data_IF_427916175673
#
_entry.id   IF_427916175673
#
_cell.length_a   1.000
_cell.length_b   1.000
_cell.length_c   1.000
_cell.angle_alpha   90.00
_cell.angle_beta   90.00
_cell.angle_gamma   90.00
#
_symmetry.space_group_name_H-M   'P 1'
#
loop_
_entity.id
_entity.type
_entity.pdbx_description
1 polymer ?
#
# COMPACT_ATOMS: atom_id res chain seq x y z
N UNK A 1 -13.17 50.33 21.62
CA UNK A 1 -13.08 48.73 21.55
C UNK A 1 -13.38 48.07 20.41
N UNK A 2 -12.54 47.77 19.37
CA UNK A 2 -12.32 47.31 18.49
C UNK A 2 -12.58 45.70 18.52
N UNK A 3 -13.39 44.94 17.75
CA UNK A 3 -13.62 43.85 17.35
C UNK A 3 -12.23 43.22 16.90
N UNK A 4 -11.80 42.45 17.98
CA UNK A 4 -10.75 41.26 17.38
C UNK A 4 -11.61 40.59 16.77
N UNK A 5 -11.14 40.95 15.03
CA UNK A 5 -11.43 39.79 14.06
C UNK A 5 -10.90 38.34 14.77
N UNK A 6 -11.60 37.54 14.91
CA UNK A 6 -11.80 36.00 15.11
C UNK A 6 -10.50 35.85 13.97
N UNK A 7 -9.02 35.13 14.13
CA UNK A 7 -8.08 34.57 13.35
C UNK A 7 -8.97 33.37 12.90
N UNK A 8 -8.87 33.30 11.52
CA UNK A 8 -9.10 31.93 10.88
C UNK A 8 -8.64 30.43 12.05
N UNK A 9 -9.80 29.70 12.12
CA UNK A 9 -9.37 28.20 12.88
C UNK A 9 -8.34 27.55 11.90
N UNK A 10 -7.23 27.62 12.39
CA UNK A 10 -6.09 27.00 11.43
C UNK A 10 -6.68 25.50 11.74
N UNK A 11 -5.89 24.47 10.51
CA UNK A 11 -7.06 22.96 10.32
C UNK A 11 -6.26 22.20 11.48
N UNK A 12 -5.32 22.40 11.70
CA UNK A 12 -4.86 21.48 13.41
C UNK A 12 -5.98 21.93 14.70
N UNK A 13 -6.68 22.84 14.65
CA UNK A 13 -7.60 23.33 15.71
C UNK A 13 -9.14 22.57 15.68
N UNK A 14 -9.24 21.64 14.45
CA UNK A 14 -10.72 21.52 13.64
C UNK A 14 -10.90 20.09 14.26
N UNK A 15 -10.07 19.47 14.63
CA UNK A 15 -10.16 18.13 15.12
C UNK A 15 -9.64 17.79 16.21
N UNK A 16 -9.78 16.38 17.06
CA UNK A 16 -8.91 15.57 17.67
C UNK A 16 -7.15 15.64 17.49
N UNK A 17 -6.91 15.72 18.57
CA UNK A 17 -5.20 15.82 18.18
C UNK A 17 -4.78 14.17 18.83
N UNK A 18 -3.93 13.75 17.96
CA UNK A 18 -2.98 12.64 17.90
C UNK A 18 -2.45 12.61 19.34
N UNK A 19 -1.72 11.27 20.10
CA UNK A 19 -1.48 10.52 20.87
C UNK A 19 0.10 10.04 20.39
N UNK A 20 1.27 11.25 21.16
CA UNK A 20 2.42 10.68 20.33
C UNK A 20 3.43 9.89 21.59
N UNK A 21 3.82 8.73 21.14
CA UNK A 21 4.63 7.52 21.70
C UNK A 21 5.67 7.46 21.37
N UNK A 22 6.85 8.21 21.63
CA UNK A 22 8.49 8.34 21.62
C UNK A 22 9.01 6.86 21.43
N UNK A 23 9.65 6.29 20.40
CA UNK A 23 10.54 4.85 20.53
C UNK A 23 11.92 4.92 20.88
N UNK A 24 12.00 5.49 22.36
CA UNK A 24 13.61 5.55 22.59
C UNK A 24 13.69 3.99 23.40
N UNK A 25 14.81 3.58 23.70
CA UNK A 25 15.26 2.42 24.43
C UNK A 25 15.02 1.84 25.85
N UNK A 26 14.72 3.09 26.48
CA UNK A 26 13.57 2.78 27.88
C UNK A 26 12.54 3.60 27.59
N UNK A 27 11.24 3.74 29.08
CA UNK A 27 10.35 4.25 28.98
C UNK A 27 10.48 5.39 29.76
N UNK A 28 11.63 5.71 30.63
CA UNK A 28 11.41 6.93 31.42
C UNK A 28 11.86 8.12 30.21
N UNK A 29 13.18 7.82 29.44
CA UNK A 29 13.39 8.56 28.31
C UNK A 29 12.30 9.14 27.46
N UNK A 30 11.42 7.91 27.24
CA UNK A 30 10.38 8.24 26.34
C UNK A 30 9.42 8.96 26.74
N UNK A 31 9.03 9.17 28.49
CA UNK A 31 8.20 10.15 28.94
C UNK A 31 8.97 11.65 29.44
N UNK A 32 10.31 11.20 29.81
CA UNK A 32 11.35 12.84 29.56
C UNK A 32 11.25 13.53 28.08
N UNK A 33 10.71 12.55 27.52
CA UNK A 33 10.80 13.03 25.80
C UNK A 33 9.49 14.01 25.43
N UNK A 34 8.62 13.31 25.96
CA UNK A 34 7.39 13.88 25.99
C UNK A 34 7.11 15.29 26.78
N UNK A 35 7.39 14.75 27.88
CA UNK A 35 7.49 16.37 29.08
C UNK A 35 8.08 17.25 28.60
N UNK A 36 9.39 16.89 27.69
CA UNK A 36 9.84 18.35 27.44
C UNK A 36 9.38 18.99 25.85
N UNK A 37 8.83 17.83 24.74
CA UNK A 37 8.08 18.08 24.06
C UNK A 37 6.93 19.13 23.67
N UNK A 38 6.14 18.48 25.05
CA UNK A 38 4.90 19.07 25.62
C UNK A 38 5.23 21.06 25.58
N UNK A 39 6.16 21.29 25.94
CA UNK A 39 6.46 22.35 26.50
C UNK A 39 6.64 23.64 25.55
N UNK A 40 6.80 22.72 24.14
CA UNK A 40 6.81 23.68 22.92
C UNK A 40 5.87 24.12 22.14
N UNK A 41 5.24 25.26 21.45
CA UNK A 41 4.07 25.02 20.81
C UNK A 41 3.97 24.35 19.58
N UNK A 42 5.20 23.67 19.39
CA UNK A 42 5.19 22.97 18.38
C UNK A 42 4.56 21.39 18.68
N UNK A 43 4.03 21.19 19.92
CA UNK A 43 4.07 19.91 20.03
C UNK A 43 2.33 20.07 19.58
N UNK A 44 1.51 20.74 19.56
CA UNK A 44 -0.04 21.02 19.70
C UNK A 44 -0.31 20.76 18.24
N UNK A 45 0.44 21.87 17.87
CA UNK A 45 0.36 21.91 16.06
C UNK A 45 0.72 20.40 15.59
N UNK A 46 1.92 19.92 15.67
CA UNK A 46 2.10 18.38 15.45
C UNK A 46 0.79 17.48 15.73
N UNK A 47 0.24 17.43 16.91
CA UNK A 47 -0.60 16.80 17.08
C UNK A 47 -1.90 16.97 16.42
N UNK A 48 -2.19 18.17 16.33
CA UNK A 48 -3.73 18.60 16.22
C UNK A 48 -3.50 18.53 14.18
N UNK A 49 -2.16 18.60 13.48
CA UNK A 49 -2.13 18.42 12.22
C UNK A 49 -2.10 17.25 11.32
N UNK A 50 -1.27 16.06 12.46
CA UNK A 50 -1.53 14.96 12.20
C UNK A 50 -2.66 14.49 12.43
N UNK A 51 -3.82 14.64 13.35
CA UNK A 51 -4.82 14.41 13.52
C UNK A 51 -5.78 14.28 12.55
N UNK A 52 -5.57 15.82 11.99
CA UNK A 52 -6.54 16.43 10.64
C UNK A 52 -5.79 15.22 9.64
N UNK A 53 -4.70 15.02 9.49
CA UNK A 53 -4.24 14.05 8.67
C UNK A 53 -5.08 13.44 8.08
N UNK A 54 -5.13 12.23 9.37
CA UNK A 54 -5.48 10.55 9.54
C UNK A 54 -6.91 11.37 9.49
N UNK A 55 -7.78 12.05 10.20
CA UNK A 55 -9.10 12.15 9.88
C UNK A 55 -9.34 12.22 8.48
N UNK A 56 -8.26 12.67 7.77
CA UNK A 56 -8.80 12.91 6.24
C UNK A 56 -8.23 11.67 5.50
N UNK A 57 -7.81 10.30 5.73
CA UNK A 57 -7.41 9.54 5.52
C UNK A 57 -5.81 9.09 4.67
N UNK A 58 -5.47 10.48 5.44
CA UNK A 58 -3.54 10.79 4.82
C UNK A 58 -2.47 9.55 4.98
N UNK A 59 -2.39 8.83 3.76
CA UNK A 59 -1.25 8.00 4.45
C UNK A 59 0.37 8.45 4.34
N UNK A 60 0.58 9.60 4.20
CA UNK A 60 1.54 10.51 4.15
C UNK A 60 1.20 12.09 3.96
N UNK A 61 2.48 12.71 4.93
CA UNK A 61 1.83 14.83 4.92
C UNK A 61 3.81 14.59 4.47
N UNK A 62 4.12 15.42 3.67
CA UNK A 62 4.74 16.06 2.67
C UNK A 62 4.88 17.36 3.27
N UNK A 63 5.81 17.93 3.98
CA UNK A 63 6.46 19.13 4.44
C UNK A 63 7.49 19.85 3.60
N UNK A 64 7.20 20.65 2.55
CA UNK A 64 8.20 21.49 2.13
C UNK A 64 8.77 22.93 2.51
N UNK A 65 9.76 23.02 2.92
CA UNK A 65 10.40 24.43 3.51
C UNK A 65 11.19 25.09 2.69
N UNK A 66 10.45 26.64 2.59
CA UNK A 66 11.21 27.33 1.94
C UNK A 66 11.25 28.92 2.62
N UNK A 67 12.10 29.89 2.32
CA UNK A 67 12.24 30.75 3.22
C UNK A 67 10.96 31.82 3.49
N UNK A 68 10.19 31.49 2.38
CA UNK A 68 8.84 32.20 2.28
C UNK A 68 7.85 31.72 3.58
N UNK A 69 7.68 30.05 4.09
CA UNK A 69 6.80 29.50 5.11
C UNK A 69 7.24 27.95 4.50
N UNK A 70 6.06 27.14 4.78
CA UNK A 70 6.02 25.80 5.00
C UNK A 70 4.83 25.34 4.03
N UNK A 71 5.17 24.70 3.03
CA UNK A 71 4.07 23.91 1.61
C UNK A 71 3.54 22.62 2.58
N UNK A 72 2.07 22.16 2.95
CA UNK A 72 2.03 20.87 3.31
C UNK A 72 1.10 20.27 2.23
N UNK A 73 1.28 18.83 2.15
CA UNK A 73 0.45 18.22 1.52
C UNK A 73 -0.03 16.75 1.99
N UNK A 74 -1.09 16.48 1.56
CA UNK A 74 -1.71 14.76 1.84
C UNK A 74 -1.15 14.16 0.91
N UNK A 75 -0.85 13.20 0.94
CA UNK A 75 -1.58 11.84 0.20
C UNK A 75 -2.68 10.98 0.89
N UNK A 76 -3.70 11.88 0.20
CA UNK A 76 -4.97 10.63 0.31
C UNK A 76 -5.52 9.63 -0.56
N UNK A 77 -5.82 8.71 -0.71
CA UNK A 77 -6.46 7.73 -1.88
C UNK A 77 -5.04 7.26 -2.82
N UNK A 78 -3.73 7.83 -2.57
CA UNK A 78 -3.09 7.99 -3.85
C UNK A 78 -2.65 8.86 -4.35
N UNK A 79 -3.23 9.83 -4.18
CA UNK A 79 -3.07 11.48 -4.65
C UNK A 79 -2.59 12.59 -3.42
N UNK A 80 -1.95 13.41 -3.72
CA UNK A 80 -1.00 14.58 -2.92
C UNK A 80 -2.35 15.94 -3.13
N UNK A 81 -2.78 16.09 -2.11
CA UNK A 81 -4.14 16.90 -2.01
C UNK A 81 -2.85 18.31 -0.70
N UNK A 82 -2.96 19.18 -2.12
CA UNK A 82 -2.45 20.90 -1.39
C UNK A 82 -2.98 20.96 -0.33
N UNK A 83 -2.75 21.82 0.60
CA UNK A 83 -4.15 22.37 2.20
C UNK A 83 -2.76 23.63 1.99
N UNK A 84 -3.65 24.05 3.39
CA UNK A 84 -3.05 25.78 3.40
C UNK A 84 -1.97 25.75 3.93
N UNK A 85 -0.89 26.42 3.74
CA UNK A 85 0.61 26.10 4.02
C UNK A 85 0.72 26.81 5.00
N UNK A 86 1.51 26.42 6.11
CA UNK A 86 1.80 27.50 7.24
C UNK A 86 3.22 28.44 7.50
N UNK A 87 3.09 29.60 7.79
CA UNK A 87 4.05 30.94 7.90
C UNK A 87 5.48 29.48 8.37
N UNK A 88 6.60 30.81 8.45
CA UNK A 88 7.66 29.88 8.53
C UNK A 88 8.15 29.21 9.92
N UNK A 89 7.33 30.16 10.78
CA UNK A 89 8.11 29.80 12.31
C UNK A 89 6.60 28.49 13.08
N UNK A 90 5.71 28.88 12.74
CA UNK A 90 4.84 27.59 12.82
C UNK A 90 4.79 26.32 12.15
N UNK A 91 5.82 26.57 10.99
CA UNK A 91 5.84 24.71 9.95
C UNK A 91 7.56 24.64 11.01
N UNK A 92 8.49 25.67 11.13
CA UNK A 92 9.71 24.78 11.89
C UNK A 92 9.71 24.43 13.80
N UNK A 93 8.50 24.92 14.18
CA UNK A 93 7.89 24.56 15.16
C UNK A 93 7.78 23.25 15.52
N UNK A 94 6.68 22.73 14.14
CA UNK A 94 6.01 21.20 14.32
C UNK A 94 7.27 20.71 13.83
N UNK A 95 8.03 20.90 13.05
CA UNK A 95 8.87 19.98 12.52
C UNK A 95 10.17 19.49 13.66
N UNK A 96 10.52 20.71 14.46
CA UNK A 96 11.31 20.43 15.46
C UNK A 96 10.68 19.77 16.64
N UNK A 97 9.61 19.83 16.67
CA UNK A 97 8.87 18.56 17.60
C UNK A 97 8.62 17.03 17.21
N UNK A 98 8.39 17.53 15.90
CA UNK A 98 8.42 15.64 15.11
C UNK A 98 9.69 14.99 15.04
N UNK A 99 11.01 15.75 15.00
CA UNK A 99 12.36 15.22 15.21
C UNK A 99 12.76 14.76 16.67
N UNK A 100 12.31 15.73 17.18
CA UNK A 100 12.61 15.47 18.90
C UNK A 100 12.07 14.10 19.52
N UNK A 101 10.56 14.11 18.91
CA UNK A 101 9.86 13.04 18.92
C UNK A 101 10.13 11.95 18.60
N UNK A 102 11.00 11.74 17.26
CA UNK A 102 11.69 10.51 16.31
C UNK A 102 13.20 10.54 16.75
N UNK A 103 13.59 11.26 18.12
CA UNK A 103 15.02 11.01 18.16
C UNK A 103 16.20 11.47 17.34
N UNK A 104 15.52 12.59 16.42
CA UNK A 104 16.59 12.93 15.66
C UNK A 104 16.92 14.25 15.78
N UNK A 105 18.30 14.90 15.44
CA UNK A 105 18.84 15.87 15.80
C UNK A 105 18.14 17.14 15.12
N UNK A 106 17.42 18.17 15.67
CA UNK A 106 16.59 19.19 15.13
C UNK A 106 17.34 20.40 14.43
N UNK A 107 18.45 20.48 15.10
CA UNK A 107 19.58 21.73 14.41
C UNK A 107 20.01 21.09 13.00
N UNK A 108 20.20 20.04 12.99
CA UNK A 108 20.78 19.59 11.35
C UNK A 108 19.36 19.15 10.93
N UNK A 109 19.35 20.19 9.85
CA UNK A 109 18.64 20.91 8.07
C UNK A 109 19.29 19.91 7.10
N UNK A 110 20.65 19.61 7.08
CA UNK A 110 21.09 19.58 5.83
C UNK A 110 20.97 18.01 5.69
N UNK A 111 21.48 17.11 6.81
CA UNK A 111 21.85 15.63 6.86
C UNK A 111 20.51 14.84 6.48
N UNK A 112 20.60 14.17 5.53
CA UNK A 112 19.42 12.98 5.66
C UNK A 112 19.17 12.21 6.70
N UNK A 113 17.89 12.50 8.06
CA UNK A 113 17.30 11.84 8.68
C UNK A 113 16.73 10.84 8.71
N UNK A 114 16.06 9.46 9.38
CA UNK A 114 15.25 9.13 9.57
C UNK A 114 14.67 8.15 11.14
N UNK A 115 13.37 8.69 11.53
CA UNK A 115 12.99 7.94 12.89
C UNK A 115 12.03 7.27 12.92
N UNK A 116 11.61 6.51 13.69
CA UNK A 116 10.08 6.36 13.94
C UNK A 116 9.38 6.73 15.05
N UNK A 117 8.36 6.87 15.25
CA UNK A 117 7.58 7.80 16.75
C UNK A 117 5.72 6.78 16.41
N UNK A 118 5.61 6.06 17.45
CA UNK A 118 4.27 5.98 17.48
C UNK A 118 3.29 6.72 17.78
N UNK A 119 2.54 6.71 17.07
CA UNK A 119 0.42 7.46 17.16
C UNK A 119 -0.43 7.08 17.20
N UNK A 120 -1.30 7.84 18.27
CA UNK A 120 -2.53 6.54 18.47
C UNK A 120 -3.52 8.22 18.38
N UNK A 121 -4.62 7.88 17.59
CA UNK A 121 -5.73 8.48 17.25
C UNK A 121 -6.82 8.11 17.96
N UNK A 122 -7.79 8.34 18.85
CA UNK A 122 -8.50 7.07 19.42
C UNK A 122 -8.68 5.73 19.94
N UNK A 123 -8.89 5.11 19.34
CA UNK A 123 -8.19 3.38 19.44
C UNK A 123 -7.51 3.06 18.49
N UNK A 124 -7.19 3.94 17.04
CA UNK A 124 -6.24 3.54 16.02
C UNK A 124 -4.90 3.78 16.44
N UNK A 125 -3.82 2.74 16.21
CA UNK A 125 -2.39 3.08 16.66
C UNK A 125 -1.74 2.75 15.44
N UNK A 126 -1.00 3.70 15.15
CA UNK A 126 0.15 4.05 13.89
C UNK A 126 1.48 4.22 14.16
N UNK A 127 2.39 3.54 13.16
CA UNK A 127 3.95 3.92 13.05
C UNK A 127 3.88 4.93 12.61
N UNK A 128 4.45 6.20 12.56
CA UNK A 128 4.98 7.28 11.89
C UNK A 128 6.08 7.26 11.76
N UNK A 129 6.73 7.30 10.62
CA UNK A 129 8.06 7.38 10.32
C UNK A 129 8.59 8.58 9.75
N UNK A 130 9.21 9.54 10.01
CA UNK A 130 9.67 10.50 9.75
C UNK A 130 10.90 10.54 8.98
N UNK A 131 11.10 11.22 7.48
CA UNK A 131 12.30 11.04 6.59
C UNK A 131 12.50 12.85 6.46
N UNK A 132 13.48 13.10 6.63
CA UNK A 132 14.01 14.66 6.81
C UNK A 132 15.15 14.43 5.86
N UNK A 133 15.30 15.44 4.81
CA UNK A 133 16.57 15.82 4.39
C UNK A 133 16.85 17.64 3.87
N UNK A 134 17.70 17.87 3.67
CA UNK A 134 18.04 18.90 3.49
C UNK A 134 17.77 19.37 1.51
N UNK A 135 17.34 20.29 0.81
CA UNK A 135 17.23 20.23 -0.53
C UNK A 135 17.53 21.81 -0.95
N UNK A 136 17.58 22.36 -1.72
CA UNK A 136 17.95 23.60 -1.72
C UNK A 136 17.26 24.67 -1.56
N UNK A 137 16.00 24.41 -1.48
CA UNK A 137 15.04 25.86 -0.97
C UNK A 137 14.68 25.50 0.90
N UNK A 138 15.64 24.80 1.21
CA UNK A 138 15.72 24.16 2.99
C UNK A 138 15.39 22.86 3.16
N UNK A 139 14.40 22.42 4.04
CA UNK A 139 14.11 20.89 4.41
C UNK A 139 12.97 20.63 3.59
N UNK A 140 12.73 19.13 3.30
CA UNK A 140 12.07 18.39 3.06
C UNK A 140 11.37 17.34 4.09
N UNK A 141 10.87 17.47 4.47
CA UNK A 141 10.08 16.33 5.58
C UNK A 141 8.79 15.54 4.90
N UNK A 142 8.93 14.17 4.86
CA UNK A 142 7.85 13.36 4.44
C UNK A 142 7.92 12.46 5.74
N UNK A 143 6.41 12.40 6.19
CA UNK A 143 5.98 11.98 6.93
C UNK A 143 5.00 10.31 6.83
N UNK A 144 5.10 9.21 7.14
CA UNK A 144 4.68 8.31 6.71
C UNK A 144 3.84 7.32 7.56
N UNK A 145 1.98 7.10 7.77
CA UNK A 145 2.05 6.90 8.61
C UNK A 145 1.38 5.54 8.57
N UNK A 146 1.64 4.52 9.09
CA UNK A 146 1.80 3.18 8.77
C UNK A 146 0.71 2.73 9.91
N UNK A 147 -0.46 1.72 9.61
CA UNK A 147 -1.24 1.46 10.65
C UNK A 147 -0.67 0.24 11.26
N UNK A 148 -0.82 0.22 12.85
CA UNK A 148 -0.08 -1.47 13.25
C UNK A 148 -0.58 -2.10 12.93
N UNK A 149 -2.06 -2.42 12.41
CA UNK A 149 -2.81 -3.44 11.91
C UNK A 149 -3.43 -3.26 11.01
N UNK A 150 -3.68 -3.99 9.98
CA UNK A 150 -4.45 -4.19 8.64
C UNK A 150 -5.38 -4.78 9.34
N UNK A 151 -6.73 -3.46 8.39
CA UNK A 151 -7.88 -3.89 8.64
C UNK A 151 -8.77 -4.99 7.62
N UNK A 152 -8.30 -5.54 7.41
CA UNK A 152 -8.64 -6.48 6.16
C UNK A 152 -8.41 -7.97 6.58
N UNK A 153 -9.26 -9.16 6.67
CA UNK A 153 -9.20 -10.50 7.19
C UNK A 153 -9.22 -11.36 6.09
N UNK A 154 -9.92 -11.06 5.07
CA UNK A 154 -10.37 -11.62 4.07
C UNK A 154 -10.09 -10.65 2.38
N UNK A 155 -9.81 -11.91 1.47
CA UNK A 155 -9.52 -11.70 0.40
C UNK A 155 -10.33 -10.88 -0.21
N UNK A 156 -11.59 -10.87 -0.09
CA UNK A 156 -12.86 -10.26 -0.65
C UNK A 156 -12.49 -8.90 -0.15
N UNK A 157 -12.28 -8.45 0.68
CA UNK A 157 -12.34 -6.64 1.76
C UNK A 157 -11.29 -6.09 0.74
N UNK A 158 -10.29 -6.81 0.11
CA UNK A 158 -9.11 -5.94 -0.43
C UNK A 158 -9.39 -5.97 -1.85
N UNK A 159 -10.71 -6.54 -2.37
CA UNK A 159 -11.48 -5.75 -3.48
C UNK A 159 -11.25 -7.41 -4.56
N UNK A 160 -11.08 -8.89 -4.09
CA UNK A 160 -10.77 -9.66 -4.74
C UNK A 160 -11.89 -10.18 -5.14
N UNK A 161 -12.37 -10.48 -6.47
CA UNK A 161 -13.37 -11.22 -7.05
C UNK A 161 -13.61 -12.78 -6.54
N UNK A 162 -14.63 -13.20 -6.05
CA UNK A 162 -15.00 -14.64 -5.34
C UNK A 162 -14.41 -15.43 -6.43
N UNK A 163 -15.01 -15.67 -7.85
CA UNK A 163 -13.87 -16.63 -8.68
C UNK A 163 -12.52 -17.01 -8.55
N UNK A 164 -12.11 -15.57 -8.34
CA UNK A 164 -10.24 -15.34 -8.22
C UNK A 164 -10.05 -15.89 -6.38
N UNK A 165 -10.80 -15.41 -5.61
CA UNK A 165 -10.68 -16.12 -4.55
C UNK A 165 -10.54 -17.35 -4.10
N UNK A 166 -11.79 -18.15 -5.17
CA UNK A 166 -11.66 -19.64 -4.63
C UNK A 166 -10.32 -20.09 -5.75
N UNK A 167 -10.57 -19.54 -6.75
CA UNK A 167 -8.84 -19.85 -7.26
C UNK A 167 -8.00 -19.75 -6.71
N UNK A 168 -7.16 -18.68 -6.15
CA UNK A 168 -6.52 -18.40 -5.33
C UNK A 168 -5.95 -19.36 -4.19
N UNK A 169 -7.34 -19.14 -3.18
CA UNK A 169 -7.32 -20.24 -2.26
C UNK A 169 -6.84 -21.49 -2.49
N UNK A 170 -7.34 -22.11 -3.06
CA UNK A 170 -7.09 -23.58 -3.85
C UNK A 170 -5.41 -23.79 -4.17
N UNK A 171 -4.90 -22.66 -4.99
CA UNK A 171 -3.51 -22.45 -5.17
C UNK A 171 -2.48 -22.60 -3.35
N UNK A 172 -3.25 -21.43 -2.78
CA UNK A 172 -2.76 -21.36 -1.14
C UNK A 172 -2.37 -22.19 -0.33
N UNK A 173 -3.26 -23.18 -0.66
CA UNK A 173 -3.58 -24.77 0.20
C UNK A 173 -3.04 -25.71 -0.56
N UNK A 174 -2.66 -25.88 -1.88
CA UNK A 174 -1.85 -26.84 -2.10
C UNK A 174 -0.72 -27.45 -1.57
N UNK A 175 0.36 -28.41 -2.34
CA UNK A 175 1.46 -28.93 -1.70
C UNK A 175 2.88 -28.68 -3.39
N UNK A 176 3.90 -28.78 -2.97
CA UNK A 176 4.39 -28.60 -4.21
C UNK A 176 4.80 -27.55 -4.98
N UNK A 177 4.73 -26.56 -4.50
CA UNK A 177 4.77 -25.51 -5.27
C UNK A 177 5.46 -24.17 -5.10
N UNK A 178 5.47 -22.89 -5.70
CA UNK A 178 6.19 -21.40 -5.86
C UNK A 178 4.53 -20.81 -6.14
N UNK A 179 4.55 -20.00 -5.21
CA UNK A 179 3.57 -18.86 -5.03
C UNK A 179 4.35 -17.78 -5.05
N UNK A 180 3.87 -16.62 -5.96
CA UNK A 180 4.47 -15.48 -6.02
C UNK A 180 3.58 -14.40 -5.94
N UNK A 181 3.44 -13.52 -4.72
CA UNK A 181 2.62 -12.16 -4.50
C UNK A 181 2.90 -11.10 -4.86
N UNK A 182 2.58 -10.39 -5.94
CA UNK A 182 2.84 -8.84 -6.57
C UNK A 182 2.32 -7.45 -5.97
N UNK A 183 2.63 -6.91 -5.73
CA UNK A 183 2.19 -4.97 -6.73
C UNK A 183 3.33 -4.84 -6.72
N UNK A 184 2.83 -2.94 -7.10
CA UNK A 184 4.21 -2.20 -7.46
C UNK A 184 4.61 -1.21 -6.26
N UNK A 185 5.37 -0.48 -6.05
CA UNK A 185 5.72 -0.15 -4.46
C UNK A 185 4.85 1.06 -4.52
N UNK A 186 4.17 1.12 -2.93
CA UNK A 186 3.35 2.02 -2.19
C UNK A 186 1.83 1.74 -3.05
N UNK A 187 1.68 0.07 -3.27
CA UNK A 187 0.74 -0.21 -4.02
C UNK A 187 -0.51 -1.15 -3.42
N UNK A 188 -0.11 -1.13 -1.57
CA UNK A 188 -0.50 -2.26 -0.99
C UNK A 188 -0.13 -3.67 -0.85
N UNK A 189 1.16 -3.68 -1.23
CA UNK A 189 1.93 -5.39 -1.21
C UNK A 189 1.88 -6.01 0.41
N UNK A 190 2.22 -5.36 1.22
CA UNK A 190 2.62 -5.48 2.47
C UNK A 190 0.73 -5.96 3.37
N UNK A 191 -0.13 -4.91 2.59
CA UNK A 191 -1.22 -5.61 3.02
C UNK A 191 -2.03 -6.76 2.29
N UNK A 192 -1.83 -6.75 0.63
CA UNK A 192 -2.08 -8.09 0.23
C UNK A 192 -1.43 -9.39 0.67
N UNK A 193 -0.39 -9.08 1.15
CA UNK A 193 0.64 -10.04 1.98
C UNK A 193 -0.01 -10.35 2.78
N UNK A 194 -0.25 -9.72 3.99
CA UNK A 194 -0.75 -9.90 5.41
C UNK A 194 -2.33 -10.89 5.36
N UNK A 195 -2.67 -10.77 4.34
CA UNK A 195 -4.40 -11.41 4.12
C UNK A 195 -4.34 -12.28 3.35
N UNK A 196 -3.36 -12.39 2.27
CA UNK A 196 -2.81 -13.75 1.86
C UNK A 196 -2.63 -14.75 2.58
N UNK A 197 -1.26 -14.39 3.84
CA UNK A 197 -0.40 -15.35 4.34
C UNK A 197 -1.96 -15.62 5.64
N UNK A 198 -2.67 -15.12 6.33
CA UNK A 198 -4.40 -15.07 6.81
C UNK A 198 -5.33 -16.06 5.94
N UNK A 199 -5.08 -15.76 4.82
CA UNK A 199 -6.23 -17.42 3.80
C UNK A 199 -5.41 -18.25 3.38
N UNK A 200 -4.33 -18.44 4.04
CA UNK A 200 -3.88 -19.90 3.95
C UNK A 200 -3.66 -20.86 5.29
N UNK A 201 -3.57 -21.91 4.77
CA UNK A 201 -4.02 -22.90 5.83
C UNK A 201 -2.87 -22.94 7.18
N UNK A 202 -2.35 -21.99 7.35
CA UNK A 202 -1.19 -21.73 8.73
C UNK A 202 -1.62 -22.17 10.37
N UNK A 203 -3.56 -22.96 10.36
CA UNK A 203 -3.12 -23.67 11.09
C UNK A 203 -3.29 -25.02 11.19
N UNK A 204 -3.20 -25.57 9.96
CA UNK A 204 -2.95 -27.22 9.92
C UNK A 204 -1.99 -27.20 9.23
N UNK A 205 -0.82 -26.57 8.88
CA UNK A 205 0.49 -26.53 8.21
C UNK A 205 1.60 -25.46 8.96
N UNK A 206 3.08 -26.40 8.87
CA UNK A 206 3.83 -25.06 9.92
C UNK A 206 4.45 -24.24 8.35
N UNK A 207 4.35 -23.41 8.95
CA UNK A 207 4.77 -21.64 7.80
C UNK A 207 6.01 -21.59 8.91
N UNK A 208 7.19 -21.22 8.11
CA UNK A 208 8.33 -20.55 8.56
C UNK A 208 8.34 -19.69 7.50
N UNK A 209 8.61 -18.72 8.43
CA UNK A 209 9.52 -17.32 7.55
C UNK A 209 10.48 -16.95 7.53
N UNK A 210 11.42 -16.62 6.73
CA UNK A 210 12.67 -16.28 6.68
C UNK A 210 12.90 -14.63 6.60
N UNK A 211 13.19 -13.89 7.51
CA UNK A 211 13.20 -12.54 7.39
C UNK A 211 14.68 -12.39 8.37
N UNK A 212 15.55 -10.80 7.10
CA UNK A 212 16.48 -10.19 7.69
C UNK A 212 16.16 -9.40 9.00
N UNK A 213 16.57 -9.52 10.04
CA UNK A 213 16.83 -8.90 11.17
C UNK A 213 16.73 -7.73 11.08
N UNK A 214 16.83 -6.80 10.28
CA UNK A 214 17.50 -5.50 9.70
C UNK A 214 15.79 -5.04 9.40
N UNK A 215 14.65 -5.53 8.80
CA UNK A 215 13.37 -5.47 8.14
C UNK A 215 11.93 -6.65 8.42
N UNK A 216 12.10 -7.16 10.23
CA UNK A 216 10.83 -7.81 10.23
C UNK A 216 9.94 -7.67 9.87
N UNK A 217 8.89 -8.59 9.50
CA UNK A 217 7.55 -8.24 9.39
C UNK A 217 7.12 -7.96 10.07
N UNK A 218 5.52 -7.30 10.52
CA UNK A 218 4.73 -7.48 11.52
C UNK A 218 4.28 -9.29 11.49
N UNK A 219 4.24 -9.50 13.09
CA UNK A 219 4.15 -10.62 13.27
C UNK A 219 2.03 -11.29 12.84
N UNK A 220 2.26 -12.65 11.98
CA UNK A 220 1.06 -13.10 12.06
C UNK A 220 1.04 -14.51 12.35
N UNK A 221 0.16 -14.13 13.13
CA UNK A 221 -0.48 -15.45 14.29
C UNK A 221 0.26 -17.11 13.38
N UNK A 222 0.95 -17.79 13.72
CA UNK A 222 1.20 -19.07 13.45
C UNK A 222 2.23 -19.16 12.27
N UNK A 223 2.80 -18.11 12.05
CA UNK A 223 3.97 -18.17 11.07
C UNK A 223 5.53 -17.69 11.66
N UNK A 224 6.47 -18.61 11.55
CA UNK A 224 6.98 -18.26 12.75
C UNK A 224 8.26 -18.07 12.58
N UNK A 225 8.93 -16.53 12.69
CA UNK A 225 9.60 -15.71 12.12
C UNK A 225 11.28 -16.52 12.35
N UNK A 226 11.91 -16.76 11.45
CA UNK A 226 13.41 -17.13 11.48
C UNK A 226 14.50 -16.14 11.05
N UNK A 227 15.09 -15.50 11.81
CA UNK A 227 15.71 -14.02 11.84
C UNK A 227 17.17 -14.28 11.26
N UNK A 228 17.18 -13.78 10.09
CA UNK A 228 19.05 -13.90 9.91
C UNK A 228 19.67 -12.77 9.59
N UNK A 229 20.88 -12.65 9.74
CA UNK A 229 21.59 -11.47 9.43
C UNK A 229 21.84 -10.49 10.53
N UNK A 230 22.51 -9.22 10.54
CA UNK A 230 22.61 -8.46 11.54
C UNK A 230 23.18 -8.96 12.76
N UNK A 231 22.81 -8.57 14.29
CA UNK A 231 23.38 -9.16 15.03
C UNK A 231 22.96 -10.61 15.64
N UNK A 232 22.22 -11.15 14.60
CA UNK A 232 22.03 -12.80 14.65
C UNK A 232 23.17 -13.64 14.52
N UNK A 233 23.93 -12.98 13.68
CA UNK A 233 25.25 -13.27 13.07
C UNK A 233 25.36 -14.83 12.44
N UNK A 234 23.90 -15.54 11.85
CA UNK A 234 23.77 -16.76 11.10
C UNK A 234 23.12 -15.79 9.65
N UNK A 235 23.33 -16.81 8.46
CA UNK A 235 22.67 -16.38 7.15
C UNK A 235 21.55 -17.02 7.25
N UNK A 236 21.01 -16.42 6.04
CA UNK A 236 19.93 -16.97 5.64
C UNK A 236 19.73 -18.53 4.70
N UNK A 237 20.76 -19.13 4.41
CA UNK A 237 20.83 -20.42 4.20
C UNK A 237 21.32 -21.45 5.17
N UNK A 238 22.03 -21.05 6.15
CA UNK A 238 22.22 -21.69 7.83
C UNK A 238 20.77 -21.52 8.18
N UNK A 239 19.90 -20.50 8.33
CA UNK A 239 18.85 -20.35 9.07
C UNK A 239 17.91 -21.12 8.36
N UNK A 240 17.69 -21.17 7.23
CA UNK A 240 16.85 -22.28 6.56
C UNK A 240 17.34 -24.09 6.12
N UNK A 241 18.29 -24.41 6.79
CA UNK A 241 18.85 -25.73 6.71
C UNK A 241 18.62 -26.38 8.51
N UNK A 242 18.96 -25.15 9.42
CA UNK A 242 18.33 -25.26 10.92
C UNK A 242 17.24 -25.41 10.99
N UNK A 243 15.85 -24.81 10.15
CA UNK A 243 14.79 -24.92 9.84
C UNK A 243 14.14 -26.33 9.77
N UNK A 244 14.60 -26.54 8.62
CA UNK A 244 14.41 -27.46 7.66
C UNK A 244 14.73 -29.24 8.42
N UNK A 245 15.15 -29.16 10.13
CA UNK A 245 15.14 -30.03 10.90
C UNK A 245 13.89 -30.08 11.33
N UNK A 246 12.96 -29.25 11.30
CA UNK A 246 11.45 -28.98 12.34
C UNK A 246 10.80 -29.15 10.92
N UNK A 247 10.99 -30.36 9.88
CA UNK A 247 9.86 -30.25 8.82
C UNK A 247 8.73 -29.48 8.54
N UNK A 248 8.63 -28.36 8.41
CA UNK A 248 7.96 -26.97 7.91
C UNK A 248 7.19 -27.47 6.51
N UNK A 249 5.89 -27.11 6.85
CA UNK A 249 5.06 -27.29 5.38
C UNK A 249 5.34 -26.50 4.04
N UNK A 250 5.36 -25.20 4.46
CA UNK A 250 5.88 -23.69 3.85
C UNK A 250 7.05 -23.43 4.21
N UNK A 251 7.53 -22.48 3.59
CA UNK A 251 8.80 -21.57 3.21
C UNK A 251 8.15 -20.21 2.99
N UNK A 252 8.41 -19.44 3.94
CA UNK A 252 7.65 -18.10 4.03
C UNK A 252 9.14 -17.20 3.19
N UNK A 253 8.72 -16.46 2.34
CA UNK A 253 9.80 -15.33 1.92
C UNK A 253 9.68 -13.99 1.65
N UNK A 254 9.44 -13.11 2.77
CA UNK A 254 8.72 -11.78 2.55
C UNK A 254 9.52 -10.49 1.75
N UNK A 255 10.80 -11.19 1.91
CA UNK A 255 11.79 -10.38 0.75
C UNK A 255 12.58 -11.25 0.02
N UNK A 256 12.85 -11.66 -0.91
CA UNK A 256 14.08 -12.16 -1.64
C UNK A 256 15.19 -12.57 -0.93
N UNK A 257 15.41 -13.62 -0.81
CA UNK A 257 16.76 -14.26 -0.04
C UNK A 257 17.87 -14.07 -1.35
N UNK A 258 18.94 -14.74 -0.30
CA UNK A 258 20.35 -14.90 -1.52
C UNK A 258 20.12 -16.38 -2.29
N UNK A 259 20.52 -16.50 -3.29
CA UNK A 259 20.40 -17.98 -4.61
C UNK A 259 20.43 -19.02 -3.26
N UNK A 260 21.40 -18.55 -3.22
CA UNK A 260 21.72 -20.02 -2.40
C UNK A 260 20.96 -20.73 -1.38
N UNK A 261 19.91 -19.88 -0.76
CA UNK A 261 18.79 -20.42 -0.09
C UNK A 261 17.90 -20.65 -0.64
N UNK A 262 17.81 -19.61 -1.47
CA UNK A 262 16.74 -19.92 -2.67
C UNK A 262 16.68 -21.47 -3.45
N UNK A 263 17.60 -22.05 -3.64
CA UNK A 263 18.01 -23.20 -4.38
C UNK A 263 17.93 -24.73 -3.36
N UNK A 264 18.41 -24.01 -2.07
CA UNK A 264 17.94 -25.13 -0.77
C UNK A 264 16.33 -25.18 -0.65
N UNK A 265 15.74 -24.00 -1.05
CA UNK A 265 14.04 -24.24 -0.74
C UNK A 265 13.61 -24.95 -1.70
N UNK A 266 13.80 -24.50 -3.10
CA UNK A 266 13.44 -25.01 -4.21
C UNK A 266 13.35 -26.61 -4.23
N UNK A 267 14.97 -26.93 -3.92
CA UNK A 267 15.31 -28.73 -3.83
C UNK A 267 14.35 -29.39 -3.05
N UNK A 268 13.93 -28.79 -2.24
CA UNK A 268 12.90 -29.16 -1.04
C UNK A 268 11.22 -29.51 -1.76
N UNK A 269 10.98 -28.62 -2.39
CA UNK A 269 9.58 -28.92 -3.04
C UNK A 269 9.61 -30.05 -3.92
N UNK A 270 10.11 -30.99 -4.87
CA UNK A 270 9.97 -31.83 -5.36
C UNK A 270 10.60 -33.59 -4.65
N UNK A 271 11.31 -32.88 -3.46
CA UNK A 271 11.34 -33.80 -2.29
C UNK A 271 10.55 -34.31 -1.30
N UNK A 272 9.99 -33.45 -0.43
CA UNK A 272 8.90 -33.39 0.93
C UNK A 272 8.08 -33.18 -0.17
N UNK A 273 6.91 -32.11 -0.62
CA UNK A 273 6.08 -31.82 -1.27
C UNK A 273 5.67 -30.23 -0.49
N UNK A 274 7.25 -29.71 -0.55
CA UNK A 274 6.84 -28.67 0.63
C UNK A 274 6.43 -27.56 -0.62
N UNK A 275 6.65 -26.51 0.07
CA UNK A 275 6.04 -25.03 -0.77
C UNK A 275 6.46 -23.35 -0.34
N UNK A 276 7.04 -22.82 -1.21
CA UNK A 276 7.48 -21.58 -1.34
C UNK A 276 6.68 -20.82 -1.68
N UNK A 277 6.51 -19.44 -0.59
CA UNK A 277 5.48 -18.31 -0.85
C UNK A 277 6.82 -17.21 -0.55
N UNK A 278 6.73 -16.57 -1.87
CA UNK A 278 7.35 -15.25 -1.88
C UNK A 278 6.57 -13.92 -2.50
N UNK A 279 6.91 -12.60 -2.54
CA UNK A 279 6.89 -11.71 -2.78
C UNK A 279 8.10 -10.59 -3.76
N UNK A 280 7.47 -9.94 -4.47
CA UNK A 280 8.40 -8.99 -5.18
C UNK A 280 7.34 -7.99 -5.76
N UNK A 281 8.45 -6.58 -5.76
CA UNK A 281 7.75 -5.44 -6.28
C UNK A 281 7.45 -5.53 -8.06
N UNK A 282 6.71 -5.11 -8.61
CA UNK A 282 6.02 -5.73 -10.08
C UNK A 282 4.46 -4.59 -10.31
N UNK A 283 4.98 -4.05 -11.50
CA UNK A 283 3.62 -3.88 -12.30
C UNK A 283 2.60 -4.80 -12.80
N UNK A 284 2.68 -5.68 -12.58
CA UNK A 284 2.21 -7.20 -13.18
C UNK A 284 2.90 -8.76 -12.64
N UNK A 285 2.01 -9.27 -13.07
CA UNK A 285 1.95 -10.64 -12.48
C UNK A 285 3.51 -11.35 -13.48
N UNK A 286 3.11 -10.78 -14.85
CA UNK A 286 4.30 -11.77 -15.69
C UNK A 286 5.44 -10.87 -15.56
N UNK A 287 5.65 -9.56 -15.27
CA UNK A 287 6.78 -8.35 -14.90
C UNK A 287 7.27 -9.41 -13.67
N UNK A 288 6.14 -9.53 -12.07
CA UNK A 288 6.66 -10.18 -11.35
C UNK A 288 7.32 -11.36 -11.21
N UNK A 289 6.68 -12.28 -12.44
CA UNK A 289 7.59 -13.70 -12.50
C UNK A 289 8.86 -13.45 -13.65
N UNK A 290 8.79 -12.39 -14.33
CA UNK A 290 10.08 -12.52 -15.24
C UNK A 290 11.36 -11.59 -13.47
N UNK A 291 10.67 -10.86 -13.00
CA UNK A 291 11.74 -10.43 -12.00
C UNK A 291 12.24 -11.54 -11.22
N UNK A 292 11.32 -12.53 -10.65
CA UNK A 292 11.53 -13.64 -9.96
C UNK A 292 12.83 -14.36 -10.43
N UNK A 293 12.81 -14.22 -11.82
CA UNK A 293 13.48 -15.66 -12.41
C UNK A 293 14.96 -14.45 -12.84
N UNK A 294 15.06 -13.25 -13.13
CA UNK A 294 15.95 -12.82 -12.64
C UNK A 294 16.82 -12.26 -11.80
N UNK A 295 15.83 -12.23 -10.66
CA UNK A 295 16.75 -12.40 -9.14
C UNK A 295 17.19 -14.16 -9.00
N UNK A 296 16.62 -14.76 -9.53
CA UNK A 296 17.42 -16.50 -9.56
C UNK A 296 17.39 -16.84 -10.87
N UNK A 297 18.54 -16.85 -11.65
CA UNK A 297 18.76 -17.07 -13.14
C UNK A 297 19.40 -18.47 -13.10
N UNK A 298 19.69 -18.94 -12.05
CA UNK A 298 20.42 -20.45 -12.24
C UNK A 298 19.09 -21.56 -11.87
N UNK A 299 18.04 -20.89 -10.99
CA UNK A 299 17.01 -21.75 -10.27
C UNK A 299 15.76 -21.78 -11.76
N UNK A 300 15.75 -21.19 -12.64
CA UNK A 300 14.97 -20.46 -13.91
C UNK A 300 14.18 -21.64 -14.10
N UNK A 301 14.74 -23.29 -14.20
CA UNK A 301 14.21 -23.80 -14.75
C UNK A 301 13.00 -24.48 -13.23
N UNK A 302 13.65 -24.83 -12.10
CA UNK A 302 13.20 -25.25 -11.29
C UNK A 302 11.72 -24.28 -10.61
N UNK A 303 11.96 -23.19 -11.03
CA UNK A 303 10.93 -21.92 -11.02
C UNK A 303 9.67 -22.41 -12.13
N UNK A 304 10.22 -22.54 -13.17
CA UNK A 304 9.25 -22.81 -14.70
C UNK A 304 7.93 -23.75 -13.91
N UNK A 305 9.19 -24.98 -13.70
CA UNK A 305 8.08 -25.91 -13.35
C UNK A 305 7.34 -26.25 -12.10
N UNK A 306 7.97 -25.45 -11.04
CA UNK A 306 7.02 -25.44 -9.84
C UNK A 306 6.34 -23.99 -9.82
N UNK A 307 6.12 -23.16 -10.56
CA UNK A 307 5.61 -21.86 -9.74
C UNK A 307 3.82 -22.42 -10.23
N UNK A 308 2.82 -22.32 -9.27
CA UNK A 308 1.67 -22.83 -9.26
C UNK A 308 1.00 -21.25 -9.97
N UNK A 309 1.31 -20.14 -9.29
CA UNK A 309 0.44 -19.31 -9.73
C UNK A 309 1.34 -17.73 -9.27
N UNK A 310 1.18 -16.64 -10.15
CA UNK A 310 1.24 -15.12 -9.84
C UNK A 310 0.35 -14.45 -9.43
N UNK A 311 0.04 -13.81 -8.20
CA UNK A 311 -1.06 -13.12 -8.32
C UNK A 311 -0.09 -11.23 -8.16
N UNK A 312 -0.74 -10.67 -8.92
CA UNK A 312 -0.30 -9.37 -9.64
C UNK A 312 -1.60 -8.54 -8.72
N UNK A 313 -1.55 -7.30 -8.30
CA UNK A 313 -2.13 -6.35 -7.60
C UNK A 313 -1.92 -5.01 -8.30
N UNK A 314 -3.33 -4.31 -8.49
CA UNK A 314 -2.73 -2.45 -8.66
C UNK A 314 -3.79 -1.89 -7.65
N UNK A 315 -3.39 -0.81 -7.14
CA UNK A 315 -4.46 -0.36 -6.47
C UNK A 315 -5.43 1.19 -7.46
N UNK A 316 -6.71 1.10 -7.50
CA UNK A 316 -7.56 2.41 -7.59
C UNK A 316 -8.24 2.61 -6.71
N UNK A 317 -8.63 4.15 -6.81
CA UNK A 317 -9.40 4.66 -5.88
C UNK A 317 -10.88 4.11 -5.69
N UNK A 318 -11.73 3.88 -5.16
CA UNK A 318 -13.42 4.04 -5.01
C UNK A 318 -13.54 4.57 -5.31
N UNK A 319 -14.98 4.70 -6.05
CA UNK A 319 -16.29 5.56 -6.18
C UNK A 319 -16.67 5.83 -5.16
N UNK A 320 -17.08 7.16 -3.95
CA UNK A 320 -17.83 7.16 -3.18
C UNK A 320 -19.29 6.74 -3.41
N UNK A 321 -19.71 5.80 -2.46
CA UNK A 321 -20.64 4.89 -2.60
C UNK A 321 -22.31 6.11 -2.77
N UNK A 322 -21.74 7.19 -1.41
CA UNK A 322 -23.13 8.21 -1.34
C UNK A 322 -23.22 9.23 -2.25
N UNK A 323 -21.91 9.44 -3.20
CA UNK A 323 -22.13 10.34 -4.47
C UNK A 323 -22.37 10.06 -5.84
N UNK A 324 -21.28 9.23 -6.20
CA UNK A 324 -21.29 8.72 -7.18
C UNK A 324 -22.73 8.99 -7.95
N UNK A 325 -22.36 8.99 -9.73
CA UNK A 325 -23.30 9.46 -10.44
C UNK A 325 -23.49 8.01 -11.46
N UNK A 326 -24.66 7.56 -11.85
CA UNK A 326 -25.03 6.56 -12.49
C UNK A 326 -24.91 7.21 -13.77
N UNK A 327 -24.60 6.45 -15.21
CA UNK A 327 -25.10 7.34 -16.72
C UNK A 327 -25.04 6.06 -17.53
N UNK A 328 -25.95 6.11 -18.60
CA UNK A 328 -26.13 5.35 -19.38
C UNK A 328 -24.97 5.09 -20.35
N UNK A 329 -24.17 4.00 -20.69
CA UNK A 329 -22.86 3.81 -21.60
C UNK A 329 -23.31 3.81 -22.92
N UNK A 330 -22.42 4.78 -24.05
CA UNK A 330 -23.19 4.54 -25.49
C UNK A 330 -22.62 3.30 -25.77
N UNK A 331 -23.24 2.90 -27.20
CA UNK A 331 -22.64 1.26 -27.66
C UNK A 331 -20.93 1.63 -27.67
N UNK A 332 -20.69 2.60 -28.23
CA UNK A 332 -18.96 3.30 -28.51
C UNK A 332 -18.60 2.59 -27.33
N UNK A 333 -18.74 3.28 -26.24
CA UNK A 333 -17.90 3.36 -24.68
C UNK A 333 -17.94 1.62 -24.34
N UNK A 334 -19.09 0.69 -24.68
CA UNK A 334 -19.23 -0.31 -24.19
C UNK A 334 -18.21 -1.36 -25.16
N UNK A 335 -17.84 -1.04 -26.59
CA UNK A 335 -17.31 -1.78 -27.42
C UNK A 335 -16.00 -1.42 -27.34
N UNK A 336 -15.36 -0.24 -26.40
CA UNK A 336 -14.29 0.23 -26.30
C UNK A 336 -13.89 -0.65 -25.07
N UNK A 337 -14.23 -0.96 -23.87
CA UNK A 337 -14.30 -1.52 -22.75
C UNK A 337 -14.42 -3.04 -23.27
N UNK A 338 -14.83 -3.70 -24.38
CA UNK A 338 -14.63 -4.66 -24.36
C UNK A 338 -15.98 -5.61 -23.48
N UNK A 339 -17.57 -4.94 -23.10
CA UNK A 339 -18.42 -5.11 -22.47
C UNK A 339 -19.30 -5.44 -23.47
N UNK A 340 -19.68 -6.69 -23.34
CA UNK A 340 -21.17 -6.68 -24.30
C UNK A 340 -22.70 -6.04 -24.15
N UNK A 341 -23.22 -5.87 -25.36
CA UNK A 341 -24.71 -4.85 -24.98
C UNK A 341 -25.65 -5.71 -24.09
N UNK A 342 -25.95 -4.58 -23.59
CA UNK A 342 -27.29 -5.46 -22.54
C UNK A 342 -26.54 -6.09 -20.99
N UNK A 343 -25.50 -6.19 -20.74
CA UNK A 343 -24.43 -6.97 -19.93
C UNK A 343 -24.78 -6.18 -18.69
N UNK A 344 -24.53 -4.72 -18.81
CA UNK A 344 -24.79 -3.25 -17.75
C UNK A 344 -25.59 -2.65 -18.12
N UNK A 345 -26.67 -2.20 -17.48
CA UNK A 345 -28.01 -1.07 -17.46
C UNK A 345 -27.17 0.36 -17.36
N UNK A 346 -25.78 0.59 -16.55
CA UNK A 346 -25.25 1.83 -16.03
C UNK A 346 -24.06 1.65 -15.63
N UNK A 347 -23.02 2.57 -16.12
CA UNK A 347 -21.99 3.05 -15.39
C UNK A 347 -21.97 3.91 -14.35
N UNK A 348 -20.87 4.14 -13.62
CA UNK A 348 -20.65 4.91 -12.53
C UNK A 348 -19.68 6.16 -12.76
N UNK A 349 -19.46 7.04 -12.50
CA UNK A 349 -18.42 8.38 -12.62
C UNK A 349 -18.58 9.20 -11.71
N UNK A 350 -17.54 10.14 -10.47
CA UNK A 350 -17.52 10.45 -9.40
C UNK A 350 -18.59 11.68 -9.66
N UNK A 351 -19.31 12.43 -8.70
CA UNK A 351 -19.79 13.61 -8.54
C UNK A 351 -18.90 14.42 -8.83
N UNK A 352 -19.30 15.37 -9.75
CA UNK A 352 -18.17 16.93 -10.15
C UNK A 352 -19.63 17.85 -10.32
N UNK A 353 -19.24 18.45 -8.89
CA UNK A 353 -20.69 19.85 -8.69
C UNK A 353 -20.55 20.73 -10.09
N UNK A 354 -21.25 21.48 -10.58
CA UNK A 354 -21.04 21.93 -11.98
C UNK A 354 -20.82 23.37 -11.07
N UNK A 355 -20.17 24.62 -12.18
CA UNK A 355 -19.32 25.61 -11.92
C UNK A 355 -20.52 26.47 -11.03
N UNK A 356 -20.14 27.22 -10.00
CA UNK A 356 -20.17 27.82 -9.19
C UNK A 356 -21.55 28.84 -10.03
N UNK A 357 -21.19 29.60 -10.74
CA UNK A 357 -22.15 29.98 -12.02
C UNK A 357 -23.38 30.05 -12.43
N UNK A 358 -23.56 28.18 -12.36
CA UNK A 358 -24.26 27.49 -12.80
C UNK A 358 -25.60 26.71 -11.41
N UNK A 359 -24.82 27.14 -10.37
CA UNK A 359 -25.45 26.40 -9.14
C UNK A 359 -26.47 27.52 -8.74
N UNK A 360 -27.70 27.39 -9.67
CA UNK A 360 -28.18 28.12 -8.86
C UNK A 360 -30.14 28.12 -8.37
N UNK A 361 -31.03 28.60 -7.47
CA UNK A 361 -32.33 28.50 -7.18
C UNK A 361 -32.96 28.11 -8.47
N UNK A 362 -34.43 27.82 -8.07
CA UNK A 362 -35.42 28.02 -9.43
C UNK A 362 -35.85 29.20 -9.68
N UNK A 363 -34.94 30.34 -8.75
CA UNK A 363 -35.38 32.04 -8.97
C UNK A 363 -34.15 32.55 -9.84
N UNK A 364 -32.89 31.67 -9.78
CA UNK A 364 -31.59 31.91 -10.07
C UNK A 364 -30.75 32.77 -9.18
N UNK A 365 -31.08 32.63 -8.60
CA UNK A 365 -30.27 32.73 -7.12
C UNK A 365 -29.38 31.92 -6.63
N UNK A 366 -27.89 32.10 -6.57
CA UNK A 366 -26.97 31.29 -5.65
C UNK A 366 -27.23 30.20 -4.93
N UNK A 367 -27.37 28.96 -5.30
CA UNK A 367 -27.68 28.33 -4.71
C UNK A 367 -26.46 26.84 -4.36
N UNK A 368 -25.09 27.20 -3.98
CA UNK A 368 -23.91 25.97 -4.04
C UNK A 368 -24.22 25.04 -3.68
N UNK A 369 -23.85 24.21 -3.81
CA UNK A 369 -24.11 22.37 -3.86
C UNK A 369 -23.10 22.17 -2.85
N UNK A 370 -23.27 22.12 -1.35
CA UNK A 370 -22.67 21.66 -0.62
C UNK A 370 -21.59 20.19 -1.44
N UNK A 371 -20.63 20.33 -0.82
CA UNK A 371 -19.36 18.81 -1.28
C UNK A 371 -19.59 18.13 -0.50
N UNK A 372 -19.53 16.28 -0.92
CA UNK A 372 -20.61 15.47 -0.32
C UNK A 372 -19.18 15.55 1.01
N UNK A 373 -19.92 15.02 2.62
CA UNK A 373 -19.68 15.35 3.62
C UNK A 373 -18.53 13.85 4.13
N UNK A 374 -19.33 12.81 3.24
CA UNK A 374 -18.09 11.52 3.02
C UNK A 374 -16.84 11.70 2.84
N UNK A 375 -16.85 12.12 1.15
CA UNK A 375 -15.56 11.67 0.77
C UNK A 375 -15.06 13.57 0.52
N UNK A 376 -15.62 14.56 1.04
CA UNK A 376 -15.06 15.74 1.36
C UNK A 376 -14.75 16.26 -0.06
N UNK A 377 -15.88 16.19 -0.92
CA UNK A 377 -15.73 16.75 -2.37
C UNK A 377 -15.13 15.92 -3.20
N UNK A 378 -14.47 14.89 -3.36
CA UNK A 378 -13.91 14.07 -3.77
C UNK A 378 -13.98 13.07 -5.01
N UNK A 379 -15.19 12.79 -4.84
CA UNK A 379 -16.12 11.80 -5.78
C UNK A 379 -15.13 10.41 -5.70
N UNK A 380 -14.32 10.28 -5.03
CA UNK A 380 -13.86 8.75 -4.22
C UNK A 380 -13.46 8.59 -2.44
N UNK A 381 -13.72 7.79 -2.33
CA UNK A 381 -13.53 7.56 -0.89
C UNK A 381 -12.66 5.96 -0.66
N UNK A 382 -11.66 5.35 -0.65
CA UNK A 382 -10.66 4.57 -0.24
C UNK A 382 -10.00 4.02 -1.68
N UNK A 383 -9.53 3.50 -1.50
CA UNK A 383 -9.32 2.34 -2.29
C UNK A 383 -9.82 0.70 -2.50
N UNK A 384 -9.36 0.15 -3.50
CA UNK A 384 -9.59 -1.14 -3.66
C UNK A 384 -8.62 -1.58 -4.47
N UNK A 385 -8.49 -3.03 -4.89
CA UNK A 385 -7.01 -4.02 -4.93
C UNK A 385 -8.10 -4.36 -6.60
N UNK A 386 -7.64 -4.30 -7.53
CA UNK A 386 -8.08 -4.77 -8.91
C UNK A 386 -6.21 -5.93 -9.12
N UNK A 387 -7.16 -7.39 -8.75
CA UNK A 387 -6.00 -8.29 -9.54
C UNK A 387 -6.39 -8.85 -10.45
N UNK A 388 -5.24 -9.62 -10.76
CA UNK A 388 -4.41 -10.61 -11.77
C UNK A 388 -3.81 -11.94 -11.21
N UNK A 389 -4.77 -13.14 -11.22
CA UNK A 389 -3.94 -13.87 -10.85
C UNK A 389 -3.46 -15.16 -12.48
N UNK A 390 -2.47 -15.16 -12.21
CA UNK A 390 -1.86 -15.77 -13.40
C UNK A 390 -1.57 -17.23 -12.97
N UNK A 391 -2.01 -17.77 -14.15
CA UNK A 391 -1.76 -19.47 -13.49
C UNK A 391 -1.21 -20.25 -14.88
N UNK A 392 0.37 -20.49 -14.69
CA UNK A 392 1.02 -20.76 -15.59
C UNK A 392 0.94 -22.31 -16.43
N UNK A 393 0.22 -22.14 -17.45
CA UNK A 393 0.11 -23.47 -18.30
C UNK A 393 1.41 -24.15 -18.67
N UNK A 394 1.10 -25.17 -19.89
CA UNK A 394 2.21 -25.86 -20.32
C UNK A 394 3.29 -24.62 -21.29
N UNK A 395 2.54 -23.74 -22.34
CA UNK A 395 3.30 -23.36 -23.11
C UNK A 395 4.25 -22.19 -22.46
N UNK A 396 3.25 -21.27 -21.74
CA UNK A 396 4.28 -20.57 -20.53
C UNK A 396 5.32 -20.84 -20.22
N UNK A 397 5.05 -21.97 -19.19
CA UNK A 397 6.17 -22.32 -18.24
C UNK A 397 7.38 -23.21 -19.35
N UNK A 398 6.92 -23.77 -20.30
CA UNK A 398 8.34 -23.75 -21.63
C UNK A 398 9.08 -22.31 -21.72
N UNK A 399 8.15 -21.75 -22.44
CA UNK A 399 8.66 -19.73 -23.06
C UNK A 399 9.68 -19.01 -21.69
N UNK A 400 8.92 -19.32 -20.49
CA UNK A 400 10.04 -19.00 -19.42
C UNK A 400 11.17 -19.52 -19.26
N UNK A 401 11.54 -20.77 -19.41
CA UNK A 401 12.65 -20.89 -19.39
C UNK A 401 13.61 -20.77 -20.22
N UNK A 402 13.19 -19.93 -21.79
CA UNK A 402 13.50 -19.82 -22.88
C UNK A 402 14.01 -18.20 -23.03
N UNK A 403 12.59 -17.52 -22.40
CA UNK A 403 12.60 -16.09 -22.77
C UNK A 403 12.58 -15.19 -21.66
N UNK A 404 12.88 -13.61 -21.47
CA UNK A 404 12.72 -13.29 -20.26
C UNK A 404 11.13 -11.87 -21.01
N UNK A 405 10.85 -12.08 -22.55
CA UNK A 405 10.32 -10.40 -23.25
C UNK A 405 8.91 -10.66 -22.76
N UNK A 406 8.72 -9.68 -21.50
CA UNK A 406 7.32 -9.75 -21.40
C UNK A 406 6.00 -9.46 -22.72
N UNK A 407 6.62 -8.98 -23.56
CA UNK A 407 5.45 -9.18 -24.40
C UNK A 407 5.29 -10.52 -25.41
N UNK A 408 6.31 -11.22 -25.15
CA UNK A 408 6.30 -12.84 -25.51
C UNK A 408 5.27 -13.68 -24.71
N UNK A 409 5.40 -13.36 -23.57
CA UNK A 409 5.04 -13.89 -22.17
C UNK A 409 3.64 -13.38 -22.07
N UNK A 410 3.28 -12.35 -21.91
CA UNK A 410 2.16 -12.14 -21.86
C UNK A 410 1.07 -12.52 -23.25
N UNK A 411 1.87 -12.40 -24.46
CA UNK A 411 1.35 -13.18 -25.37
C UNK A 411 0.50 -14.68 -25.40
N UNK A 412 1.68 -15.24 -24.88
CA UNK A 412 1.29 -16.33 -24.62
C UNK A 412 0.18 -16.58 -23.48
N UNK A 413 0.45 -16.28 -22.69
CA UNK A 413 -0.42 -16.04 -20.68
C UNK A 413 -1.93 -15.90 -21.40
N UNK A 414 -1.95 -14.94 -22.29
CA UNK A 414 -3.52 -14.19 -23.14
C UNK A 414 -3.40 -15.71 -23.73
N UNK A 415 -3.21 -16.10 -24.24
CA UNK A 415 -3.63 -17.71 -24.87
C UNK A 415 -4.18 -18.17 -24.50
N UNK A 416 -3.27 -18.62 -23.63
CA UNK A 416 -3.62 -19.47 -22.25
C UNK A 416 -5.38 -19.13 -21.12
N UNK A 417 -6.10 -18.01 -21.43
CA UNK A 417 -6.56 -17.47 -20.78
C UNK A 417 -6.43 -16.47 -19.82
N UNK A 418 -4.93 -16.22 -19.43
CA UNK A 418 -4.80 -15.02 -18.59
C UNK A 418 -5.81 -13.82 -18.94
N UNK A 419 -6.35 -13.40 -17.55
CA UNK A 419 -7.08 -12.02 -17.75
C UNK A 419 -6.02 -10.98 -17.08
N UNK A 420 -5.24 -10.40 -17.95
CA UNK A 420 -5.00 -9.10 -17.16
C UNK A 420 -5.54 -7.83 -16.17
N UNK A 421 -4.99 -7.22 -15.95
CA UNK A 421 -5.57 -6.35 -14.72
C UNK A 421 -5.88 -5.22 -15.05
N UNK A 422 -5.90 -4.95 -16.93
CA UNK A 422 -6.84 -4.34 -17.23
C UNK A 422 -8.27 -4.67 -17.77
N UNK A 423 -8.11 -6.09 -17.69
CA UNK A 423 -9.31 -6.87 -18.06
C UNK A 423 -10.46 -6.79 -16.79
N UNK A 424 -9.34 -7.01 -15.24
CA UNK A 424 -9.85 -7.28 -14.20
C UNK A 424 -10.47 -5.78 -13.57
N UNK A 425 -9.48 -4.71 -14.44
CA UNK A 425 -10.30 -3.36 -13.79
C UNK A 425 -11.54 -2.50 -14.67
N UNK A 426 -11.77 -3.16 -15.58
CA UNK A 426 -12.78 -3.33 -16.79
C UNK A 426 -14.00 -3.43 -16.03
N UNK A 427 -13.73 -5.11 -15.71
CA UNK A 427 -14.91 -5.77 -14.55
C UNK A 427 -15.42 -5.04 -13.15
N UNK A 428 -14.64 -3.75 -12.50
CA UNK A 428 -14.32 -3.26 -11.18
C UNK A 428 -15.38 -2.17 -11.86
N UNK A 429 -14.93 -1.59 -13.36
CA UNK A 429 -15.66 -0.29 -13.52
C UNK A 429 -17.38 -0.75 -13.71
N UNK A 430 -17.52 -2.02 -14.77
CA UNK A 430 -18.99 -2.61 -14.71
C UNK A 430 -19.68 -2.65 -13.42
N UNK A 431 -18.62 -2.69 -12.46
CA UNK A 431 -19.16 -3.22 -10.82
C UNK A 431 -19.93 -1.62 -10.04
N UNK A 432 -19.06 -0.63 -10.60
CA UNK A 432 -19.53 0.53 -10.16
C UNK A 432 -18.69 0.97 -9.19
N UNK A 433 -17.20 0.09 -8.92
CA UNK A 433 -16.40 0.23 -7.65
C UNK A 433 -15.62 1.26 -7.91
N UNK A 434 -15.07 1.17 -9.19
CA UNK A 434 -14.40 2.60 -9.63
C UNK A 434 -14.58 3.04 -10.90
N UNK A 435 -14.19 4.26 -11.65
CA UNK A 435 -14.85 5.10 -12.59
C UNK A 435 -13.66 5.11 -13.66
N UNK A 436 -13.95 5.50 -15.19
CA UNK A 436 -13.06 5.47 -16.12
C UNK A 436 -12.12 6.25 -15.94
N UNK A 437 -12.01 7.85 -15.63
CA UNK A 437 -10.91 8.35 -15.20
C UNK A 437 -10.35 7.62 -14.08
N UNK A 438 -10.27 6.61 -13.24
CA UNK A 438 -9.71 6.39 -12.14
C UNK A 438 -8.79 5.46 -12.64
N UNK A 439 -9.46 5.03 -13.79
CA UNK A 439 -8.85 3.53 -14.75
C UNK A 439 -7.50 4.59 -15.75
N UNK A 440 -7.88 5.20 -16.53
CA UNK A 440 -6.70 6.21 -17.39
C UNK A 440 -5.68 6.20 -16.18
N UNK A 441 -6.25 7.43 -15.04
CA UNK A 441 -4.94 7.85 -14.06
C UNK A 441 -4.22 6.56 -13.78
N UNK A 442 -4.71 5.19 -13.31
CA UNK A 442 -4.04 4.12 -12.49
C UNK A 442 -2.92 3.07 -13.56
N UNK A 443 -3.26 3.08 -15.04
CA UNK A 443 -2.99 2.78 -15.88
C UNK A 443 -2.04 3.52 -16.80
N UNK A 444 -1.87 4.73 -16.76
CA UNK A 444 -1.46 5.98 -17.69
C UNK A 444 -0.11 5.76 -17.68
N UNK A 445 0.56 5.10 -16.54
CA UNK A 445 2.23 4.86 -16.03
C UNK A 445 2.56 3.55 -16.08
N UNK A 446 2.10 2.56 -16.53
CA UNK A 446 2.43 1.45 -16.76
C UNK A 446 2.03 0.65 -18.34
#
# INVERSE_FOLDING_TARGET
MAKQADEPQQLWQTVAPVEFSPKASDSSQSQALLVSARQGAGYFIAAGQLGHALQFRATQVLMDFTAAGCSIRYMVDGQWEQIPPYDRETGDAMLYALKMLCLLNPADRRSAQTGKLGVKLGKEKYDLILQSQGVPTGERALLRLDPLKVPFEKLEDIGMREKMVASFRQQLNDEGKVILITAPKSEGLTTTWNVCMNAADRLMRDFQSFEDQANPEPEIININPNLFGGDTGIDARESLRKSILKEPDVFVFPEPVPADAMDLALSMLDKDDKMVVTRTAASSAIEGLVRLIATYPEQRQEIAQNISCVLGQRLVRRLCDNCKMGFQPTPQLLHQLGIPQGRVAMLYQPFVPPPIEQQVDENGRPAPIAPCHICHGRGYLGRVGIFELLLPGPQLRDAITKTQNLAQLAAIAKAEGFHNVQTEAVLAVARGLTGLDELKRAFAKG
#
